data_IF_019422777254
#
_entry.id   IF_019422777254
#
_cell.length_a   1.000
_cell.length_b   1.000
_cell.length_c   1.000
_cell.angle_alpha   90.00
_cell.angle_beta   90.00
_cell.angle_gamma   90.00
#
_symmetry.space_group_name_H-M   'P 1'
#
loop_
_entity.id
_entity.type
_entity.pdbx_description
1 polymer ?
#
# COMPACT_ATOMS: atom_id res chain seq x y z
N UNK A 1 20.68 -11.39 -3.10
CA UNK A 1 20.04 -10.20 -4.40
C UNK A 1 20.53 -10.18 -5.48
N UNK A 2 18.80 -10.27 -6.29
CA UNK A 2 18.92 -10.59 -7.87
C UNK A 2 20.08 -10.09 -8.59
N UNK A 3 20.22 -10.17 -9.82
CA UNK A 3 21.19 -9.44 -10.59
C UNK A 3 21.02 -7.99 -10.38
N UNK A 4 20.03 -8.11 -11.37
CA UNK A 4 19.47 -6.96 -12.00
C UNK A 4 19.39 -5.73 -10.87
N UNK A 5 19.21 -6.12 -9.42
CA UNK A 5 19.36 -5.02 -8.82
C UNK A 5 20.47 -4.57 -8.16
N UNK A 6 21.85 -5.69 -8.24
CA UNK A 6 22.98 -5.15 -7.68
C UNK A 6 23.84 -3.99 -8.47
N UNK A 7 23.34 -3.90 -9.70
CA UNK A 7 23.79 -2.04 -10.78
C UNK A 7 22.95 -1.40 -10.44
N UNK A 8 21.67 -1.73 -10.30
CA UNK A 8 20.68 -0.53 -10.61
C UNK A 8 21.33 0.61 -9.54
N UNK A 9 21.34 1.93 -9.94
CA UNK A 9 21.54 3.07 -9.66
C UNK A 9 20.60 3.50 -8.46
N UNK A 10 20.87 3.48 -7.97
CA UNK A 10 19.51 4.17 -6.50
C UNK A 10 20.41 5.02 -5.69
N UNK A 11 19.91 6.69 -5.47
CA UNK A 11 20.45 7.97 -5.05
C UNK A 11 19.50 8.62 -4.01
N UNK A 12 19.73 8.74 -2.97
CA UNK A 12 18.42 9.51 -2.62
C UNK A 12 18.76 10.45 -2.70
N UNK A 13 17.19 11.16 -2.75
CA UNK A 13 16.33 12.68 -3.29
C UNK A 13 17.38 13.83 -3.26
N UNK A 14 17.59 14.41 -3.86
CA UNK A 14 18.26 15.40 -3.26
C UNK A 14 17.55 16.66 -2.15
N UNK A 15 18.36 17.26 -1.31
CA UNK A 15 17.79 17.99 0.18
C UNK A 15 16.53 18.89 0.29
N UNK A 16 16.41 19.51 -0.97
CA UNK A 16 14.99 20.01 -1.91
C UNK A 16 14.53 19.50 -2.86
N UNK A 17 13.86 19.40 -2.73
CA UNK A 17 12.43 19.23 -3.73
C UNK A 17 11.35 20.05 -4.27
N UNK A 18 11.58 20.75 -5.87
CA UNK A 18 10.46 21.43 -6.26
C UNK A 18 9.12 21.08 -7.00
N UNK A 19 8.53 20.77 -6.60
CA UNK A 19 7.06 20.72 -7.34
C UNK A 19 6.45 21.43 -8.15
N UNK A 20 6.82 21.40 -9.73
CA UNK A 20 6.22 22.02 -10.82
C UNK A 20 5.63 21.85 -11.17
N UNK A 21 3.80 22.74 -11.22
CA UNK A 21 2.94 21.66 -11.23
C UNK A 21 1.75 22.88 -10.61
N UNK A 22 -0.01 22.28 -11.20
CA UNK A 22 -1.02 23.36 -10.66
C UNK A 22 -1.37 22.38 -9.22
N UNK A 23 -2.47 23.06 -8.69
CA UNK A 23 -3.15 22.74 -7.23
C UNK A 23 -3.83 22.68 -7.49
N UNK A 24 -4.77 21.09 -6.86
CA UNK A 24 -6.05 20.35 -7.01
C UNK A 24 -6.64 20.59 -5.23
N UNK A 25 -7.52 21.30 -5.45
CA UNK A 25 -8.16 21.70 -4.62
C UNK A 25 -9.30 21.24 -4.28
N UNK A 26 -9.42 19.67 -3.69
CA UNK A 26 -10.94 19.18 -3.49
C UNK A 26 -12.16 19.88 -2.78
N UNK A 27 -12.37 20.85 -3.50
CA UNK A 27 -13.34 21.61 -2.78
C UNK A 27 -14.82 21.11 -2.39
N UNK A 28 -15.28 21.56 -1.61
CA UNK A 28 -17.09 21.00 -1.45
C UNK A 28 -18.15 21.57 -2.53
N UNK A 29 -17.17 22.43 -2.95
CA UNK A 29 -18.60 23.46 -4.44
C UNK A 29 -17.88 22.46 -5.45
N UNK A 30 -18.69 22.07 -6.26
CA UNK A 30 -18.57 21.14 -7.54
C UNK A 30 -17.93 21.97 -8.50
N UNK A 31 -18.74 23.54 -8.48
CA UNK A 31 -18.30 24.64 -9.61
C UNK A 31 -16.67 24.81 -9.34
N UNK A 32 -16.43 25.23 -8.25
CA UNK A 32 -14.60 25.30 -7.90
C UNK A 32 -13.95 23.98 -8.34
N UNK A 33 -14.55 23.09 -8.23
CA UNK A 33 -13.45 22.18 -8.95
C UNK A 33 -13.36 21.87 -10.20
N UNK A 34 -14.86 21.84 -10.62
CA UNK A 34 -15.16 22.26 -12.62
C UNK A 34 -14.04 23.62 -13.22
N UNK A 35 -14.16 24.05 -12.42
CA UNK A 35 -12.76 25.61 -13.15
C UNK A 35 -11.87 24.86 -12.86
N UNK A 36 -11.30 24.67 -11.56
CA UNK A 36 -9.98 23.67 -11.51
C UNK A 36 -9.66 22.85 -12.73
N UNK A 37 -10.37 21.93 -12.99
CA UNK A 37 -10.50 20.55 -13.85
C UNK A 37 -10.23 21.35 -15.45
N UNK A 38 -10.83 22.73 -15.47
CA UNK A 38 -10.64 23.01 -17.03
C UNK A 38 -9.67 24.08 -17.00
N UNK A 39 -9.05 24.37 -16.07
CA UNK A 39 -7.63 25.11 -16.25
C UNK A 39 -7.16 26.78 -15.19
N UNK A 40 -8.47 26.55 -14.49
CA UNK A 40 -8.30 27.66 -14.06
C UNK A 40 -7.78 28.00 -12.41
N UNK A 41 -6.52 28.03 -11.76
CA UNK A 41 -6.40 28.35 -10.58
C UNK A 41 -6.86 29.06 -9.90
N UNK A 42 -7.64 28.07 -8.65
CA UNK A 42 -8.00 29.22 -7.19
C UNK A 42 -7.36 29.78 -6.46
N UNK A 43 -7.58 31.04 -6.16
CA UNK A 43 -7.10 31.61 -5.29
C UNK A 43 -7.27 31.23 -4.02
N UNK A 44 -6.36 29.93 -3.25
CA UNK A 44 -6.58 29.82 -1.97
C UNK A 44 -6.89 30.47 -1.07
N UNK A 45 -7.90 30.43 0.32
CA UNK A 45 -7.83 30.89 1.23
C UNK A 45 -8.26 30.36 2.57
N UNK A 46 -7.32 30.16 3.95
CA UNK A 46 -7.61 29.43 4.76
C UNK A 46 -9.43 29.03 5.04
N UNK A 47 -10.00 29.81 4.65
CA UNK A 47 -11.91 29.86 4.87
C UNK A 47 -12.58 28.90 3.41
N UNK A 48 -12.11 28.44 2.82
CA UNK A 48 -11.99 27.78 1.36
C UNK A 48 -12.70 26.29 2.15
N UNK A 49 -13.66 26.18 1.58
CA UNK A 49 -13.99 24.86 2.46
C UNK A 49 -13.85 23.91 1.49
N UNK A 50 -13.16 22.89 2.46
CA UNK A 50 -12.47 21.60 1.58
C UNK A 50 -13.07 20.99 2.04
N UNK A 51 -13.33 19.28 0.83
CA UNK A 51 -13.95 17.99 1.11
C UNK A 51 -13.01 17.53 2.87
N UNK A 52 -14.06 17.40 3.57
CA UNK A 52 -13.72 16.43 4.70
C UNK A 52 -14.09 14.96 4.34
N UNK A 53 -13.47 13.32 5.44
CA UNK A 53 -13.41 12.26 5.05
C UNK A 53 -13.70 11.48 4.00
N UNK A 54 -12.60 12.09 2.96
CA UNK A 54 -12.55 11.41 1.89
C UNK A 54 -11.94 10.44 2.01
N UNK A 55 -12.72 8.98 1.34
CA UNK A 55 -12.29 7.96 1.67
C UNK A 55 -11.82 7.16 0.18
N UNK A 56 -10.92 6.08 0.49
CA UNK A 56 -10.39 5.38 -0.58
C UNK A 56 -11.16 5.18 -2.05
N UNK A 57 -12.67 5.00 -1.30
CA UNK A 57 -13.40 4.21 -2.71
C UNK A 57 -14.17 5.54 -3.25
N UNK A 58 -13.75 6.69 -2.70
CA UNK A 58 -13.89 8.15 -3.15
C UNK A 58 -13.00 8.76 -4.21
N UNK A 59 -11.80 8.22 -3.91
CA UNK A 59 -10.16 8.20 -4.76
C UNK A 59 -10.74 7.32 -5.88
N UNK A 60 -10.63 5.80 -5.35
CA UNK A 60 -10.39 5.04 -6.29
C UNK A 60 -11.77 4.16 -6.27
N UNK A 61 -12.99 4.32 -6.73
CA UNK A 61 -14.22 3.39 -6.55
C UNK A 61 -13.90 1.66 -7.08
N UNK A 62 -14.21 0.76 -6.19
CA UNK A 62 -14.17 0.12 -6.25
C UNK A 62 -13.66 -1.15 -8.02
N UNK A 63 -14.81 -0.88 -8.68
CA UNK A 63 -14.75 -1.32 -10.11
C UNK A 63 -13.91 -0.63 -11.00
N UNK A 64 -12.91 0.49 -10.40
CA UNK A 64 -11.42 0.91 -10.92
C UNK A 64 -10.28 0.25 -10.46
N UNK A 65 -10.25 -0.36 -8.84
CA UNK A 65 -9.52 -1.60 -9.10
C UNK A 65 -9.43 -2.71 -9.71
N UNK A 66 -9.93 -3.01 -10.72
CA UNK A 66 -9.92 -4.13 -12.01
C UNK A 66 -8.75 -3.43 -13.06
N UNK A 67 -8.08 -2.24 -12.84
CA UNK A 67 -7.13 -2.05 -13.68
C UNK A 67 -6.13 -1.88 -12.90
N UNK A 68 -4.55 -2.33 -13.12
CA UNK A 68 -3.74 -2.21 -12.10
C UNK A 68 -2.44 -2.08 -12.74
N UNK A 69 -2.27 -1.22 -13.38
CA UNK A 69 -1.13 -0.16 -14.17
C UNK A 69 -1.51 1.25 -14.15
N UNK A 70 -0.95 2.06 -15.30
CA UNK A 70 -0.92 3.41 -15.19
C UNK A 70 -1.92 4.16 -15.37
N UNK A 71 -3.04 3.09 -16.27
CA UNK A 71 -4.13 3.66 -16.56
C UNK A 71 -4.81 4.26 -14.72
N UNK A 72 -4.78 3.73 -14.08
CA UNK A 72 -4.93 4.03 -12.68
C UNK A 72 -5.21 5.37 -13.34
N UNK A 73 -4.13 6.07 -13.30
CA UNK A 73 -4.34 7.60 -13.38
C UNK A 73 -5.04 8.28 -13.84
N UNK A 74 -5.74 7.70 -14.34
CA UNK A 74 -7.38 8.13 -15.58
C UNK A 74 -8.49 8.55 -14.50
N UNK A 75 -8.55 8.16 -13.16
CA UNK A 75 -9.32 7.45 -12.45
C UNK A 75 -9.36 8.18 -11.25
N UNK A 76 -8.11 9.04 -11.04
CA UNK A 76 -8.60 9.56 -9.44
C UNK A 76 -9.58 10.11 -8.93
N UNK A 77 -10.18 9.93 -8.34
CA UNK A 77 -11.26 11.01 -7.06
C UNK A 77 -12.60 10.82 -8.09
N UNK A 78 -13.20 9.91 -9.33
CA UNK A 78 -14.41 9.89 -9.93
C UNK A 78 -15.40 9.26 -8.59
N UNK A 79 -15.03 8.68 -7.19
CA UNK A 79 -16.25 8.59 -6.69
C UNK A 79 -16.44 10.10 -5.36
N UNK A 80 -15.46 11.20 -5.97
CA UNK A 80 -15.54 12.26 -4.87
C UNK A 80 -17.03 13.07 -5.61
N UNK A 81 -17.84 13.10 -4.32
CA UNK A 81 -19.06 13.65 -3.95
C UNK A 81 -18.80 15.13 -3.44
N UNK A 82 -19.26 16.43 -4.29
CA UNK A 82 -18.95 17.80 -4.09
C UNK A 82 -20.85 18.42 -3.91
N UNK A 83 -21.01 18.36 -2.62
CA UNK A 83 -22.27 18.44 -2.56
C UNK A 83 -23.36 17.65 -2.91
N UNK A 84 -24.06 17.46 -4.68
CA UNK A 84 -25.07 16.64 -4.79
C UNK A 84 -24.23 16.03 -6.34
N UNK A 85 -23.15 16.45 -6.79
CA UNK A 85 -22.29 16.48 -7.74
C UNK A 85 -20.99 15.48 -7.68
N UNK A 86 -20.75 15.37 -8.77
CA UNK A 86 -19.73 14.42 -9.52
C UNK A 86 -18.57 14.93 -9.93
N UNK A 87 -17.50 16.46 -9.76
CA UNK A 87 -17.54 17.25 -11.08
C UNK A 87 -16.04 16.51 -11.43
N UNK A 88 -15.85 15.50 -11.15
CA UNK A 88 -14.40 14.58 -11.51
C UNK A 88 -14.97 13.58 -12.62
N UNK A 89 -13.80 13.86 -13.42
CA UNK A 89 -14.61 12.97 -14.71
C UNK A 89 -13.06 12.08 -15.05
N UNK A 90 -13.20 11.29 -16.04
CA UNK A 90 -12.28 10.46 -16.68
C UNK A 90 -11.16 11.09 -17.04
N UNK A 91 -9.69 10.74 -16.72
CA UNK A 91 -8.70 11.77 -17.25
C UNK A 91 -8.52 13.52 -16.88
N UNK A 92 -9.69 13.91 -16.31
CA UNK A 92 -9.84 15.56 -15.85
C UNK A 92 -8.65 15.57 -15.29
N UNK A 93 -8.31 15.16 -13.93
CA UNK A 93 -6.83 15.58 -13.23
C UNK A 93 -5.87 14.98 -13.90
N UNK A 94 -5.37 13.79 -14.35
CA UNK A 94 -4.36 13.74 -15.13
C UNK A 94 -3.96 15.14 -16.44
N UNK A 95 -5.10 15.50 -17.19
CA UNK A 95 -5.18 16.91 -17.96
C UNK A 95 -5.35 17.89 -17.67
N UNK A 96 -5.73 18.25 -16.38
CA UNK A 96 -5.07 19.42 -15.36
C UNK A 96 -3.67 19.52 -14.90
N UNK A 97 -3.08 18.70 -14.94
CA UNK A 97 -1.05 18.75 -14.94
C UNK A 97 -1.25 19.36 -13.45
N UNK A 98 -2.02 18.55 -12.37
CA UNK A 98 -2.13 19.06 -10.99
C UNK A 98 -0.54 18.70 -10.55
N UNK A 99 0.00 19.04 -9.57
CA UNK A 99 1.28 18.41 -8.93
C UNK A 99 1.02 18.18 -7.78
N UNK A 100 -0.22 18.88 -7.16
CA UNK A 100 -0.49 18.50 -5.55
C UNK A 100 -1.66 18.28 -5.34
N UNK A 101 -2.35 18.01 -4.51
CA UNK A 101 -4.15 17.94 -4.38
C UNK A 101 -4.13 18.00 -2.48
N UNK A 102 -4.92 18.66 -2.35
CA UNK A 102 -5.26 19.16 -1.06
C UNK A 102 -6.97 19.24 -0.72
N UNK A 103 -6.88 18.27 0.28
CA UNK A 103 -8.09 18.25 1.15
C UNK A 103 -8.26 18.85 2.39
N UNK A 104 -9.28 18.56 2.93
CA UNK A 104 -10.06 19.34 4.07
C UNK A 104 -9.34 18.13 6.04
N UNK A 105 -10.55 17.48 6.84
CA UNK A 105 -9.74 17.29 7.79
C UNK A 105 -9.13 15.79 8.01
N UNK A 106 -9.57 14.98 6.60
CA UNK A 106 -9.60 13.84 7.15
C UNK A 106 -9.75 12.86 5.95
N UNK A 107 -8.61 12.33 5.16
CA UNK A 107 -8.42 11.59 3.90
C UNK A 107 -7.45 10.76 3.85
N UNK A 108 -7.87 9.51 3.31
CA UNK A 108 -7.81 7.93 2.84
C UNK A 108 -8.44 7.13 3.85
N UNK A 109 -9.20 7.35 4.22
CA UNK A 109 -10.17 6.26 5.72
C UNK A 109 -10.52 4.86 4.13
N UNK A 110 -10.80 4.26 5.16
CA UNK A 110 -11.53 2.57 4.35
C UNK A 110 -10.24 1.77 3.56
N UNK A 111 -10.87 1.18 2.76
CA UNK A 111 -9.90 0.18 2.51
C UNK A 111 -8.31 0.59 2.21
N UNK A 112 -7.51 -0.43 2.73
CA UNK A 112 -5.84 -0.81 2.35
C UNK A 112 -5.72 -0.59 1.20
N UNK A 113 -6.29 -0.42 0.17
CA UNK A 113 -5.90 -0.19 -1.24
C UNK A 113 -4.74 0.66 -1.88
N UNK A 114 -3.83 0.08 -2.16
CA UNK A 114 -2.27 1.08 -2.57
C UNK A 114 -3.01 1.80 -4.19
N UNK A 115 -4.11 0.97 -4.85
CA UNK A 115 -4.60 1.47 -5.87
C UNK A 115 -4.73 3.49 -6.08
N UNK A 116 -5.37 3.77 -4.72
CA UNK A 116 -5.48 5.16 -4.65
C UNK A 116 -4.72 5.93 -4.87
N UNK A 117 -3.61 6.15 -3.62
CA UNK A 117 -2.57 7.00 -3.92
C UNK A 117 -1.63 6.57 -5.12
N UNK A 118 -1.80 5.19 -5.75
CA UNK A 118 -0.96 5.06 -7.18
C UNK A 118 -1.79 5.65 -7.97
N UNK A 119 -3.36 5.74 -8.22
CA UNK A 119 -3.70 6.40 -9.66
C UNK A 119 -3.43 7.91 -9.46
N UNK A 120 -3.62 9.03 -8.04
CA UNK A 120 -3.35 9.91 -7.56
C UNK A 120 -1.37 9.90 -8.33
N UNK A 121 -0.45 9.45 -7.87
CA UNK A 121 0.47 8.85 -8.82
C UNK A 121 0.56 9.18 -10.45
N UNK A 122 0.00 8.28 -11.02
CA UNK A 122 -0.25 7.97 -12.57
C UNK A 122 -0.65 9.03 -12.98
N UNK A 123 -1.80 10.04 -12.75
CA UNK A 123 -2.07 11.21 -12.79
C UNK A 123 -1.20 12.39 -12.13
N UNK A 124 -0.07 12.61 -12.16
CA UNK A 124 1.24 13.18 -11.73
C UNK A 124 0.98 14.20 -10.69
N UNK A 125 0.01 14.04 -9.26
CA UNK A 125 0.21 13.72 -8.14
C UNK A 125 1.61 13.56 -7.32
N UNK A 126 2.25 14.59 -6.87
CA UNK A 126 3.25 14.07 -5.81
C UNK A 126 2.97 14.33 -4.55
N UNK A 127 2.33 15.27 -4.16
CA UNK A 127 2.26 15.72 -2.86
C UNK A 127 0.20 15.97 -2.49
N UNK A 128 0.45 14.96 -1.77
CA UNK A 128 -0.95 15.45 -0.82
C UNK A 128 -1.10 16.32 0.62
N UNK A 129 -1.80 17.23 0.67
CA UNK A 129 -2.21 17.57 2.06
C UNK A 129 -3.47 17.79 2.36
N UNK A 130 -3.55 17.41 3.90
CA UNK A 130 -4.63 17.50 4.50
C UNK A 130 -4.81 17.54 6.19
N UNK A 131 -5.70 18.18 6.52
CA UNK A 131 -5.21 18.18 7.98
C UNK A 131 -5.08 16.91 8.60
N UNK A 132 -5.37 16.07 8.57
CA UNK A 132 -5.20 14.34 8.96
C UNK A 132 -5.37 13.53 7.86
N UNK A 133 -4.10 12.68 7.99
CA UNK A 133 -4.05 11.32 6.43
C UNK A 133 -4.20 9.96 7.36
N UNK A 134 -4.76 9.19 6.96
CA UNK A 134 -4.78 8.27 7.75
C UNK A 134 -3.65 7.55 7.35
N UNK A 135 -3.43 6.55 8.22
CA UNK A 135 -2.01 5.93 8.62
C UNK A 135 -1.87 4.87 7.72
N UNK A 136 -2.30 4.26 7.09
CA UNK A 136 -2.04 2.91 5.87
C UNK A 136 -1.99 3.75 4.68
N UNK A 137 -2.73 4.61 4.59
CA UNK A 137 -2.68 5.70 3.21
C UNK A 137 -1.38 6.66 2.97
N UNK A 138 -1.00 7.28 4.20
CA UNK A 138 0.12 7.92 4.65
C UNK A 138 1.32 7.09 3.84
N UNK A 139 1.23 5.87 4.66
CA UNK A 139 2.39 4.83 4.20
C UNK A 139 1.98 4.31 3.02
N UNK A 140 0.89 4.19 2.17
CA UNK A 140 1.29 3.64 0.88
C UNK A 140 1.69 4.87 -0.22
N UNK A 141 1.43 6.22 0.01
CA UNK A 141 1.93 7.34 -0.45
C UNK A 141 3.46 7.74 0.01
N UNK A 142 4.07 6.69 1.19
CA UNK A 142 5.52 6.60 1.63
C UNK A 142 6.02 6.22 0.41
N UNK A 143 5.25 4.52 0.24
CA UNK A 143 5.82 3.59 -0.23
C UNK A 143 6.10 3.86 -1.59
N UNK A 144 5.09 4.50 -2.78
CA UNK A 144 5.29 4.94 -3.76
C UNK A 144 6.10 6.62 -4.14
N UNK A 145 6.63 7.18 -3.51
CA UNK A 145 7.43 8.04 -3.36
C UNK A 145 6.31 9.25 -3.15
N UNK A 146 5.27 9.28 -3.33
CA UNK A 146 4.18 10.14 -3.27
C UNK A 146 4.60 10.90 -1.75
N UNK A 147 4.81 12.61 -1.55
CA UNK A 147 5.07 13.21 -0.59
C UNK A 147 3.58 13.44 0.08
N UNK A 148 3.61 14.05 1.31
CA UNK A 148 2.26 13.79 2.65
C UNK A 148 2.86 14.97 3.35
N UNK A 149 1.83 15.84 3.91
CA UNK A 149 1.82 16.82 5.02
C UNK A 149 1.02 17.07 5.29
N UNK A 150 0.82 17.61 6.53
CA UNK A 150 -0.46 18.31 7.55
C UNK A 150 0.03 19.83 7.46
N UNK A 151 1.22 20.22 6.77
CA UNK A 151 1.28 21.34 6.68
C UNK A 151 0.97 22.16 5.74
N UNK A 152 0.05 23.06 5.51
CA UNK A 152 -1.13 24.14 4.39
C UNK A 152 0.00 25.17 4.21
N UNK A 153 1.18 25.61 5.17
CA UNK A 153 2.26 26.40 4.75
C UNK A 153 2.89 26.06 3.24
N UNK A 154 2.89 24.79 2.96
CA UNK A 154 3.57 24.42 1.75
C UNK A 154 2.38 24.92 0.30
N UNK A 155 1.58 25.02 0.30
CA UNK A 155 1.18 25.53 -0.67
C UNK A 155 1.17 26.64 -1.37
N UNK A 156 1.57 27.64 -0.54
CA UNK A 156 2.33 28.78 -1.07
C UNK A 156 3.71 28.39 -1.70
N UNK A 157 4.38 27.69 -0.94
CA UNK A 157 5.90 27.50 -1.46
C UNK A 157 5.45 26.72 -3.37
N UNK A 158 5.09 25.20 -3.36
CA UNK A 158 4.42 25.00 -4.50
C UNK A 158 3.74 26.48 -5.65
N UNK A 159 3.31 27.19 -4.99
CA UNK A 159 2.67 28.03 -6.05
C UNK A 159 3.51 29.10 -6.76
N UNK A 160 4.80 29.20 -5.75
CA UNK A 160 5.64 30.05 -6.09
C UNK A 160 6.86 29.28 -6.82
N UNK A 161 6.88 28.19 -7.18
CA UNK A 161 7.31 27.21 -7.18
C UNK A 161 9.05 27.37 -6.76
N UNK A 162 9.01 27.38 -5.42
CA UNK A 162 9.95 27.19 -4.75
C UNK A 162 10.54 25.90 -4.37
N UNK A 163 12.07 25.99 -3.70
CA UNK A 163 12.30 24.65 -3.02
C UNK A 163 11.87 24.49 -2.14
N UNK A 164 11.61 23.38 -1.87
CA UNK A 164 11.17 23.09 -0.27
C UNK A 164 11.99 21.95 0.25
N UNK A 165 12.46 21.98 1.08
CA UNK A 165 13.39 21.40 1.67
C UNK A 165 13.14 20.02 2.36
N UNK A 166 13.74 19.19 2.00
CA UNK A 166 13.26 18.05 2.17
C UNK A 166 12.61 17.31 3.53
N UNK A 167 13.51 17.69 4.65
CA UNK A 167 13.02 17.82 6.18
C UNK A 167 12.04 18.15 6.22
N UNK A 168 10.98 19.25 5.79
CA UNK A 168 9.60 19.13 5.50
C UNK A 168 8.72 18.40 5.75
N UNK A 169 9.13 17.11 5.08
CA UNK A 169 8.40 15.86 4.67
C UNK A 169 8.67 14.90 5.54
N UNK A 170 10.08 14.79 6.13
CA UNK A 170 10.79 14.06 6.85
C UNK A 170 11.21 14.42 8.30
N UNK A 171 10.57 15.47 9.06
CA UNK A 171 10.46 15.76 10.53
C UNK A 171 9.59 15.72 11.52
N UNK A 172 10.10 14.60 12.46
CA UNK A 172 9.31 13.47 13.47
C UNK A 172 9.25 12.61 12.72
N UNK A 173 9.48 11.59 11.71
CA UNK A 173 9.62 10.63 11.27
C UNK A 173 11.03 9.58 11.75
N UNK A 174 10.50 8.31 12.06
CA UNK A 174 12.03 7.79 12.70
C UNK A 174 12.94 7.38 11.34
N UNK A 175 13.67 6.98 11.43
CA UNK A 175 15.10 6.45 10.65
C UNK A 175 14.81 5.86 9.16
N UNK A 176 13.96 4.59 9.51
CA UNK A 176 12.97 4.01 8.52
C UNK A 176 12.45 4.47 7.35
N UNK A 177 11.52 5.44 8.27
CA UNK A 177 10.35 6.34 7.46
C UNK A 177 11.15 7.45 6.60
N UNK A 178 12.00 7.93 7.08
CA UNK A 178 12.44 9.27 6.73
C UNK A 178 13.32 8.72 5.90
N UNK A 179 14.18 7.67 5.88
CA UNK A 179 14.90 6.96 4.90
C UNK A 179 13.82 6.44 3.42
N UNK A 180 13.23 6.01 3.72
CA UNK A 180 11.98 5.59 2.41
C UNK A 180 11.67 6.83 1.68
N UNK A 181 11.20 7.79 2.57
CA UNK A 181 10.74 9.13 1.77
C UNK A 181 12.46 9.68 1.44
N UNK A 182 12.81 10.04 2.01
CA UNK A 182 14.68 9.92 1.13
C UNK A 182 15.39 9.61 -0.19
N UNK A 183 14.69 8.53 -0.46
CA UNK A 183 14.85 7.35 -1.61
C UNK A 183 13.53 7.50 -2.30
N UNK A 184 12.75 8.17 -2.78
CA UNK A 184 11.35 8.69 -2.78
C UNK A 184 10.91 7.42 -3.29
N UNK A 185 10.73 6.73 -1.89
CA UNK A 185 9.96 5.42 -2.39
C UNK A 185 10.87 3.72 -1.79
N UNK A 186 9.64 2.77 -1.12
CA UNK A 186 9.79 1.77 -0.64
C UNK A 186 11.24 0.71 -1.18
N UNK A 187 10.70 0.97 -2.94
CA UNK A 187 11.33 0.09 -3.68
C UNK A 187 12.67 0.90 -3.68
N UNK A 188 13.22 1.59 -3.73
CA UNK A 188 14.43 2.69 -4.13
C UNK A 188 15.20 2.26 -2.43
N UNK A 189 14.64 2.27 -1.45
CA UNK A 189 15.23 1.99 -0.14
C UNK A 189 15.82 0.50 -0.39
N UNK A 190 15.13 0.08 -0.18
CA UNK A 190 15.17 -1.67 -0.69
C UNK A 190 16.35 -2.08 -0.86
N UNK A 191 16.08 -1.64 -2.48
CA UNK A 191 17.60 -1.64 -3.18
C UNK A 191 18.73 -1.12 -2.48
N UNK A 192 18.61 0.29 -1.74
CA UNK A 192 20.18 0.71 -1.30
C UNK A 192 20.33 -0.35 0.00
N UNK A 193 19.13 -0.70 0.65
CA UNK A 193 20.14 -1.89 1.42
C UNK A 193 20.37 -2.86 1.25
N UNK A 194 19.75 -3.68 0.64
CA UNK A 194 20.13 -5.16 -0.70
C UNK A 194 22.08 -4.71 -1.22
N UNK A 195 21.87 -3.37 -1.43
CA UNK A 195 23.40 -2.88 -2.19
C UNK A 195 24.06 -2.72 -1.05
N UNK A 196 23.75 -2.68 0.40
CA UNK A 196 24.87 -2.36 1.67
C UNK A 196 24.82 -1.36 1.79
N UNK A 197 24.19 0.18 0.91
CA UNK A 197 24.35 1.35 0.64
C UNK A 197 23.75 1.84 2.63
N UNK A 198 22.69 1.25 2.75
CA UNK A 198 22.25 1.40 3.99
C UNK A 198 22.23 0.32 5.03
N UNK A 199 22.83 0.74 5.63
CA UNK A 199 22.92 0.02 7.22
C UNK A 199 21.78 0.22 8.28
N UNK A 200 21.07 -0.57 8.72
CA UNK A 200 19.68 -0.22 9.80
C UNK A 200 20.56 -0.37 10.97
N UNK A 201 19.96 0.42 12.01
CA UNK A 201 20.42 0.38 13.20
C UNK A 201 19.29 -0.73 14.56
N UNK A 202 19.76 -1.84 14.56
CA UNK A 202 18.67 -2.68 15.58
C UNK A 202 18.66 -1.58 16.10
N UNK A 203 17.15 -2.16 17.02
CA UNK A 203 16.63 -1.46 18.26
C UNK A 203 17.93 -1.47 19.62
N UNK A 204 18.22 -0.55 20.27
CA UNK A 204 19.05 -0.31 21.57
C UNK A 204 18.06 -1.19 22.77
N UNK A 205 16.33 -1.45 22.04
CA UNK A 205 15.84 -1.84 23.60
C UNK A 205 16.93 -2.78 24.75
N UNK A 206 16.87 -2.45 25.83
CA UNK A 206 17.73 -3.58 26.50
C UNK A 206 16.22 -4.63 26.93
N UNK A 207 17.43 -6.02 27.35
CA UNK A 207 16.46 -7.11 27.87
C UNK A 207 14.92 -6.39 29.04
N UNK A 208 13.80 -7.19 28.53
CA UNK A 208 12.33 -6.22 29.38
C UNK A 208 12.15 -7.53 28.95
N UNK A 209 10.69 -8.02 29.79
CA UNK A 209 9.24 -9.30 29.66
C UNK A 209 8.88 -8.58 28.66
N UNK A 210 8.64 -9.33 27.27
CA UNK A 210 7.98 -9.10 26.06
C UNK A 210 6.60 -9.85 25.93
N UNK A 211 5.68 -9.20 24.84
CA UNK A 211 4.21 -10.19 24.82
C UNK A 211 4.47 -11.06 23.90
N UNK A 212 3.72 -11.95 23.46
CA UNK A 212 3.92 -12.58 22.31
C UNK A 212 3.87 -12.10 21.01
N UNK A 213 3.46 -11.08 21.25
CA UNK A 213 3.67 -10.25 19.46
C UNK A 213 5.18 -9.77 19.32
N UNK A 214 5.59 -8.99 20.62
CA UNK A 214 6.93 -8.59 21.17
C UNK A 214 8.37 -9.59 20.60
N UNK A 215 7.98 -10.81 21.43
CA UNK A 215 8.79 -12.04 21.13
C UNK A 215 8.75 -12.65 19.42
N UNK A 216 8.06 -12.78 19.43
CA UNK A 216 7.58 -12.82 17.33
C UNK A 216 8.35 -12.06 16.84
N UNK A 217 8.01 -10.91 16.68
CA UNK A 217 8.80 -9.30 16.49
C UNK A 217 10.34 -9.26 16.44
N UNK A 218 10.86 -9.85 17.63
CA UNK A 218 12.51 -9.45 18.18
C UNK A 218 12.69 -10.35 17.45
N UNK A 219 12.67 -11.90 17.37
CA UNK A 219 12.87 -13.29 16.74
C UNK A 219 12.76 -12.69 15.27
N UNK A 220 12.18 -11.98 14.67
CA UNK A 220 12.39 -11.86 12.92
C UNK A 220 13.18 -10.73 12.63
N UNK A 221 13.32 -10.07 13.63
CA UNK A 221 13.61 -8.29 13.38
C UNK A 221 15.31 -8.62 12.32
N UNK A 222 15.30 -8.02 11.22
CA UNK A 222 16.07 -7.96 10.47
C UNK A 222 17.17 -6.97 11.07
N UNK A 223 18.56 -7.81 10.98
CA UNK A 223 20.13 -6.54 11.52
C UNK A 223 20.72 -6.22 10.36
N UNK A 224 21.10 -7.50 9.87
CA UNK A 224 21.76 -7.29 8.64
C UNK A 224 21.40 -8.14 7.39
N UNK A 225 20.47 -7.50 6.40
CA UNK A 225 19.91 -8.34 5.07
C UNK A 225 20.99 -8.71 4.16
N UNK A 226 21.80 -7.80 3.97
CA UNK A 226 22.90 -7.95 3.13
C UNK A 226 23.99 -9.87 3.69
N UNK A 227 23.37 -9.77 5.30
CA UNK A 227 24.74 -11.09 5.24
C UNK A 227 23.22 -12.21 6.09
N UNK A 228 22.54 -11.95 5.64
CA UNK A 228 21.09 -12.81 6.27
C UNK A 228 21.25 -12.68 8.02
N UNK A 229 21.35 -11.71 9.26
CA UNK A 229 21.87 -11.88 9.85
C UNK A 229 20.29 -11.37 10.27
N UNK A 230 19.65 -12.19 11.74
CA UNK A 230 18.22 -11.76 12.21
C UNK A 230 18.60 -11.64 13.71
N UNK A 231 17.31 -11.35 14.63
CA UNK A 231 17.00 -11.35 15.69
C UNK A 231 17.23 -10.37 16.59
N UNK A 232 16.42 -10.15 17.76
CA UNK A 232 17.36 -8.79 18.68
C UNK A 232 16.80 -9.64 19.56
N UNK A 233 17.70 -8.67 21.19
CA UNK A 233 17.46 -9.53 22.02
C UNK A 233 15.76 -8.90 23.24
N UNK A 234 15.80 -7.90 22.68
CA UNK A 234 14.27 -7.42 22.83
C UNK A 234 13.70 -6.38 22.22
N UNK A 235 12.94 -6.13 22.36
CA UNK A 235 11.60 -4.82 21.55
C UNK A 235 10.97 -4.24 22.48
N UNK A 236 10.44 -3.08 21.95
CA UNK A 236 9.53 -2.11 22.68
C UNK A 236 8.28 -1.76 21.41
N UNK A 237 7.22 -0.96 22.13
CA UNK A 237 6.22 -0.34 21.56
C UNK A 237 7.24 0.61 20.87
N UNK A 238 7.08 1.28 19.53
CA UNK A 238 7.43 2.30 18.74
C UNK A 238 8.83 2.38 18.19
N UNK A 239 9.42 0.97 18.26
CA UNK A 239 10.88 0.67 17.75
C UNK A 239 10.28 0.37 16.47
N UNK A 240 10.91 1.22 15.48
CA UNK A 240 10.80 0.56 13.92
C UNK A 240 12.14 -0.38 12.92
N UNK A 241 11.91 -0.82 11.99
CA UNK A 241 12.54 -1.79 11.17
C UNK A 241 11.91 -2.74 10.46
N UNK A 242 12.61 -3.14 10.17
CA UNK A 242 12.00 -4.62 8.99
C UNK A 242 12.09 -6.15 10.16
N UNK A 243 10.71 -6.81 9.42
CA UNK A 243 11.00 -8.62 9.93
C UNK A 243 10.96 -9.23 8.70
N UNK A 244 11.58 -10.58 8.83
CA UNK A 244 11.50 -11.46 7.88
C UNK A 244 10.43 -11.50 8.16
N UNK A 245 9.63 -12.27 6.90
CA UNK A 245 8.46 -13.34 7.11
C UNK A 245 8.78 -14.43 6.35
N UNK A 246 7.11 -15.26 7.27
CA UNK A 246 7.36 -16.55 7.05
C UNK A 246 6.52 -17.20 5.75
N UNK A 247 5.17 -16.15 5.81
CA UNK A 247 4.78 -16.69 4.81
C UNK A 247 3.52 -15.38 4.10
N UNK A 248 4.49 -14.80 3.11
CA UNK A 248 3.43 -14.06 2.17
C UNK A 248 2.58 -14.43 1.24
N UNK A 249 1.48 -13.61 1.11
CA UNK A 249 0.40 -13.97 0.36
C UNK A 249 -0.30 -12.61 -0.45
N UNK A 250 -0.79 -12.97 -1.68
CA UNK A 250 -1.67 -11.93 -2.49
C UNK A 250 -3.01 -12.30 -2.94
N UNK A 251 -3.96 -11.26 -3.19
CA UNK A 251 -5.06 -11.91 -3.65
C UNK A 251 -5.22 -10.93 -5.57
N UNK A 252 -5.97 -11.48 -6.22
CA UNK A 252 -6.42 -10.80 -7.23
C UNK A 252 -6.48 -9.58 -8.03
N UNK A 253 -6.77 -9.00 -7.00
CA UNK A 253 -7.02 -7.35 -7.28
C UNK A 253 -5.23 -6.22 -6.94
N UNK A 254 -4.33 -7.10 -6.15
CA UNK A 254 -3.36 -6.85 -5.60
C UNK A 254 -2.37 -7.23 -6.24
N UNK A 255 -2.24 -8.82 -6.64
CA UNK A 255 -1.50 -9.84 -7.51
C UNK A 255 -0.81 -8.95 -8.72
N UNK A 256 -1.40 -8.76 -9.47
CA UNK A 256 -1.44 -7.86 -11.07
C UNK A 256 -0.42 -6.75 -10.76
N UNK A 257 -1.24 -5.43 -9.90
CA UNK A 257 -0.16 -4.37 -10.11
C UNK A 257 1.10 -4.82 -9.46
N UNK A 258 1.14 -5.38 -8.18
CA UNK A 258 2.71 -5.94 -7.78
C UNK A 258 3.49 -6.45 -8.67
N UNK A 259 2.97 -7.71 -9.76
CA UNK A 259 3.67 -8.10 -10.41
C UNK A 259 3.83 -7.11 -11.69
N UNK A 260 3.50 -6.50 -12.19
CA UNK A 260 4.36 -5.46 -13.04
C UNK A 260 4.66 -4.62 -12.43
N UNK A 261 4.88 -4.21 -10.52
CA UNK A 261 6.12 -3.40 -10.41
C UNK A 261 6.94 -4.33 -10.20
N UNK A 262 7.28 -5.57 -10.04
CA UNK A 262 8.03 -6.35 -9.83
C UNK A 262 9.30 -6.56 -11.79
N UNK A 263 8.17 -6.62 -12.61
CA UNK A 263 8.75 -6.69 -14.12
C UNK A 263 9.25 -5.57 -14.33
N UNK A 264 8.68 -4.17 -13.61
CA UNK A 264 9.39 -2.82 -14.36
C UNK A 264 10.46 -2.40 -13.67
N UNK A 265 10.32 -2.78 -12.71
CA UNK A 265 11.47 -2.25 -11.43
C UNK A 265 12.51 -2.96 -11.64
N UNK A 266 12.36 -4.43 -11.30
CA UNK A 266 13.26 -5.58 -11.22
C UNK A 266 13.97 -6.03 -12.53
N UNK A 267 12.57 -6.34 -13.46
CA UNK A 267 13.29 -7.10 -14.78
C UNK A 267 12.05 -8.25 -14.87
N UNK A 268 11.73 -8.06 -16.31
CA UNK A 268 10.58 -9.62 -16.80
C UNK A 268 11.41 -10.50 -16.20
N UNK A 269 12.03 -11.15 -16.54
CA UNK A 269 13.18 -12.54 -16.63
C UNK A 269 13.52 -12.80 -14.84
N UNK A 270 13.51 -11.83 -13.91
CA UNK A 270 14.13 -12.00 -12.47
C UNK A 270 13.20 -12.84 -12.03
N UNK A 271 13.52 -13.50 -11.04
CA UNK A 271 13.00 -14.33 -9.93
C UNK A 271 12.83 -13.87 -8.74
N UNK A 272 11.55 -14.39 -8.06
CA UNK A 272 11.24 -13.88 -6.76
C UNK A 272 12.41 -14.29 -5.76
N UNK A 273 12.57 -13.89 -4.61
CA UNK A 273 13.04 -14.62 -3.77
C UNK A 273 12.12 -15.50 -2.51
N UNK A 274 12.70 -16.65 -2.94
CA UNK A 274 11.65 -17.99 -1.23
C UNK A 274 10.22 -18.09 -2.28
N UNK A 275 9.91 -18.33 -3.76
CA UNK A 275 8.32 -18.47 -4.23
C UNK A 275 7.84 -19.84 -3.08
N UNK A 276 9.05 -20.51 -2.75
CA UNK A 276 8.38 -21.22 -1.53
C UNK A 276 7.21 -20.73 -0.69
N UNK A 277 7.21 -19.92 0.00
CA UNK A 277 6.95 -19.23 1.15
C UNK A 277 5.56 -17.77 0.19
N UNK A 278 5.45 -17.98 -0.93
CA UNK A 278 4.90 -16.93 -1.42
C UNK A 278 3.36 -17.87 -1.79
N UNK A 279 2.33 -17.35 -1.64
CA UNK A 279 0.95 -17.52 -2.12
C UNK A 279 0.19 -16.59 -2.77
N UNK A 280 -0.57 -17.67 -3.79
CA UNK A 280 -1.42 -16.07 -4.33
C UNK A 280 -3.07 -17.00 -4.57
N UNK A 281 -3.99 -15.96 -4.42
CA UNK A 281 -5.49 -16.48 -4.17
C UNK A 281 -6.20 -15.63 -5.01
N UNK A 282 -6.97 -16.22 -5.76
CA UNK A 282 -8.74 -16.06 -6.67
C UNK A 282 -9.96 -15.97 -5.90
N UNK A 283 -9.97 -15.90 -4.47
CA UNK A 283 -11.10 -15.18 -3.67
C UNK A 283 -12.14 -14.66 -3.91
N UNK A 284 -11.69 -13.06 -4.53
CA UNK A 284 -12.92 -11.79 -4.70
C UNK A 284 -13.98 -12.16 -5.80
N UNK A 285 -12.90 -12.58 -7.10
CA UNK A 285 -13.98 -12.12 -8.22
C UNK A 285 -14.20 -13.58 -8.88
N UNK A 286 -14.27 -14.30 -8.32
CA UNK A 286 -14.52 -16.21 -8.92
C UNK A 286 -16.28 -15.83 -9.30
N UNK A 287 -17.15 -15.08 -8.48
CA UNK A 287 -18.55 -14.51 -9.06
C UNK A 287 -18.92 -13.60 -10.06
N UNK A 288 -17.67 -12.86 -9.98
CA UNK A 288 -18.16 -11.29 -10.91
C UNK A 288 -18.56 -11.51 -12.03
N UNK A 289 -18.53 -12.36 -12.78
CA UNK A 289 -19.86 -12.92 -14.04
C UNK A 289 -21.52 -12.29 -14.04
N UNK A 290 -21.61 -12.71 -12.46
CA UNK A 290 -22.52 -13.40 -11.96
C UNK A 290 -23.28 -11.93 -11.35
N UNK A 291 -22.22 -11.57 -10.42
CA UNK A 291 -22.67 -10.09 -9.47
C UNK A 291 -22.69 -8.69 -10.43
N UNK A 292 -21.50 -8.79 -11.48
CA UNK A 292 -21.98 -7.66 -12.25
C UNK A 292 -22.86 -7.27 -12.73
N UNK A 293 -22.95 -5.86 -13.00
CA UNK A 293 -24.83 -4.99 -13.65
C UNK A 293 -24.60 -5.25 -15.08
N UNK A 294 -25.40 -5.36 -15.87
CA UNK A 294 -25.05 -5.59 -17.59
C UNK A 294 -25.07 -4.09 -18.11
N UNK A 295 -25.12 -3.02 -17.33
CA UNK A 295 -24.41 -1.72 -17.86
C UNK A 295 -22.74 -1.71 -17.80
N UNK A 296 -22.28 -2.21 -16.35
CA UNK A 296 -20.78 -2.61 -17.00
C UNK A 296 -20.05 -3.50 -17.32
N UNK A 297 -20.90 -4.72 -17.51
CA UNK A 297 -20.32 -5.91 -18.45
C UNK A 297 -20.55 -4.95 -19.85
N UNK A 298 -21.69 -4.30 -20.41
CA UNK A 298 -21.33 -3.46 -21.93
C UNK A 298 -20.30 -2.16 -21.91
N UNK A 299 -19.81 -1.47 -20.42
CA UNK A 299 -18.90 -1.30 -20.44
C UNK A 299 -17.25 -1.67 -20.93
N UNK A 300 -17.10 -2.72 -20.77
CA UNK A 300 -16.41 -3.76 -20.78
C UNK A 300 -15.86 -4.01 -19.69
N UNK A 301 -16.00 -3.58 -18.63
CA UNK A 301 -15.30 -4.05 -17.23
C UNK A 301 -15.47 -5.43 -16.69
N UNK A 302 -15.93 -6.42 -17.13
CA UNK A 302 -16.02 -8.13 -16.99
C UNK A 302 -14.41 -7.97 -17.64
N UNK A 303 -13.97 -7.80 -18.94
CA UNK A 303 -13.04 -7.90 -20.16
C UNK A 303 -11.87 -7.84 -18.96
N UNK A 304 -11.85 -6.36 -18.45
CA UNK A 304 -10.67 -5.41 -17.48
C UNK A 304 -10.17 -6.93 -16.20
N UNK A 305 -11.72 -7.13 -15.71
CA UNK A 305 -11.51 -7.59 -14.51
C UNK A 305 -10.96 -9.49 -14.21
N UNK A 306 -11.60 -9.64 -15.76
CA UNK A 306 -11.12 -10.98 -15.98
C UNK A 306 -9.00 -10.69 -16.55
N UNK A 307 -8.60 -9.72 -17.22
CA UNK A 307 -7.28 -9.92 -17.51
C UNK A 307 -6.49 -9.92 -15.79
N UNK A 308 -7.13 -9.45 -14.76
CA UNK A 308 -6.46 -9.97 -13.39
C UNK A 308 -5.91 -11.61 -12.89
N UNK A 309 -6.79 -11.96 -13.42
CA UNK A 309 -6.81 -13.34 -13.84
C UNK A 309 -6.16 -14.49 -14.75
N UNK A 310 -5.89 -13.65 -15.58
CA UNK A 310 -5.09 -14.02 -16.18
C UNK A 310 -3.57 -13.56 -16.11
N UNK A 311 -3.37 -12.37 -15.49
CA UNK A 311 -1.82 -11.62 -15.68
C UNK A 311 -1.73 -12.35 -14.23
N UNK A 312 -2.03 -12.47 -12.98
CA UNK A 312 -1.90 -13.88 -11.82
C UNK A 312 -1.54 -15.12 -12.40
N UNK A 313 -2.27 -15.66 -13.09
CA UNK A 313 -1.88 -16.79 -13.15
C UNK A 313 -0.63 -16.86 -14.00
N UNK A 314 -0.27 -16.16 -14.96
CA UNK A 314 0.44 -15.94 -15.79
C UNK A 314 1.52 -15.82 -14.63
N UNK A 315 2.02 -14.59 -14.02
CA UNK A 315 3.19 -14.56 -13.37
C UNK A 315 3.25 -15.59 -12.15
N UNK A 316 2.11 -16.28 -11.60
CA UNK A 316 2.41 -17.38 -10.71
C UNK A 316 3.21 -18.81 -11.29
N UNK A 317 2.71 -19.02 -12.55
CA UNK A 317 3.41 -19.98 -13.39
C UNK A 317 4.99 -19.41 -13.56
N UNK A 318 5.19 -18.44 -13.91
CA UNK A 318 6.59 -17.97 -14.33
C UNK A 318 7.27 -17.83 -13.42
N UNK A 319 7.00 -18.18 -12.34
CA UNK A 319 7.48 -17.76 -10.60
C UNK A 319 7.51 -19.25 -10.02
N UNK A 320 6.91 -19.85 -10.57
CA UNK A 320 6.64 -21.01 -9.68
C UNK A 320 5.96 -21.20 -8.58
N UNK A 321 5.40 -20.24 -8.03
CA UNK A 321 4.18 -19.73 -7.08
C UNK A 321 3.13 -20.34 -7.11
N UNK A 322 2.29 -21.04 -5.93
CA UNK A 322 1.60 -21.45 -5.97
C UNK A 322 0.24 -20.75 -6.27
N UNK A 323 -0.81 -20.60 -6.76
CA UNK A 323 -2.00 -20.18 -7.31
C UNK A 323 -2.63 -21.02 -6.32
N UNK A 324 -4.05 -20.88 -5.46
CA UNK A 324 -5.21 -21.26 -5.14
C UNK A 324 -6.63 -20.37 -5.95
N UNK A 325 -6.79 -21.22 -7.36
CA UNK A 325 -7.06 -20.68 -8.36
C UNK A 325 -8.33 -20.96 -8.21
N UNK A 326 -9.50 -21.09 -9.44
CA UNK A 326 -10.89 -21.46 -9.38
C UNK A 326 -10.94 -22.90 -9.09
N UNK A 327 -12.52 -23.50 -8.93
CA UNK A 327 -12.52 -24.85 -9.02
C UNK A 327 -12.54 -25.41 -10.07
N UNK A 328 -12.07 -26.95 -10.38
CA UNK A 328 -12.15 -27.45 -11.90
C UNK A 328 -13.07 -28.63 -11.77
N UNK A 329 -13.49 -28.93 -12.84
CA UNK A 329 -14.37 -29.91 -13.11
C UNK A 329 -15.61 -29.30 -12.75
N UNK A 330 -16.70 -28.60 -13.18
CA UNK A 330 -17.64 -28.37 -13.33
C UNK A 330 -17.99 -27.99 -12.53
N UNK A 331 -17.45 -27.45 -11.20
CA UNK A 331 -17.87 -26.68 -9.87
C UNK A 331 -17.30 -25.17 -10.08
N UNK A 332 -18.13 -24.22 -9.34
CA UNK A 332 -18.22 -22.70 -9.84
C UNK A 332 -17.70 -22.17 -8.44
N UNK A 333 -16.76 -21.51 -8.02
CA UNK A 333 -16.12 -20.96 -6.50
C UNK A 333 -14.69 -20.69 -6.61
N UNK A 334 -14.13 -20.14 -5.76
CA UNK A 334 -12.59 -20.34 -5.62
C UNK A 334 -11.91 -22.07 -4.92
N UNK A 335 -10.63 -22.18 -5.26
CA UNK A 335 -10.41 -22.98 -4.51
C UNK A 335 -10.52 -23.12 -3.04
N UNK A 336 -10.43 -21.76 -2.81
CA UNK A 336 -9.81 -21.20 -0.91
C UNK A 336 -10.06 -19.42 -0.55
N UNK A 337 -10.50 -19.49 -0.07
CA UNK A 337 -10.64 -18.27 0.65
C UNK A 337 -9.02 -17.96 1.37
N UNK A 338 -8.34 -17.45 1.09
CA UNK A 338 -7.19 -16.53 1.27
C UNK A 338 -6.95 -16.95 3.26
N UNK A 339 -7.47 -16.54 3.84
CA UNK A 339 -7.39 -16.45 5.28
C UNK A 339 -7.95 -17.72 5.83
N UNK A 340 -8.79 -18.17 5.54
CA UNK A 340 -9.08 -20.04 5.89
C UNK A 340 -7.43 -20.51 5.54
N UNK A 341 -7.23 -20.58 4.30
CA UNK A 341 -6.57 -21.56 3.72
C UNK A 341 -4.76 -21.59 4.11
N UNK A 342 -5.07 -20.08 4.24
CA UNK A 342 -3.24 -20.00 5.46
C UNK A 342 -3.69 -19.98 6.54
N UNK A 343 -4.20 -20.30 7.78
CA UNK A 343 -5.07 -20.97 8.89
C UNK A 343 -4.88 -22.51 8.91
N UNK A 344 -5.24 -22.83 7.59
CA UNK A 344 -5.55 -24.17 7.83
C UNK A 344 -4.28 -24.69 7.67
N UNK A 345 -3.31 -24.47 6.62
CA UNK A 345 -2.21 -25.40 5.73
C UNK A 345 -1.60 -24.46 5.91
N UNK A 346 -1.04 -23.29 6.17
CA UNK A 346 0.04 -22.61 5.95
C UNK A 346 0.85 -21.82 7.52
N UNK A 347 -0.36 -21.34 8.39
CA UNK A 347 0.13 -20.75 9.32
C UNK A 347 0.61 -21.53 10.65
N UNK A 348 2.14 -21.55 11.19
CA UNK A 348 2.19 -22.07 11.99
C UNK A 348 2.70 -21.05 13.71
N UNK A 349 2.44 -21.96 14.64
CA UNK A 349 2.84 -20.44 15.66
C UNK A 349 4.40 -19.95 16.00
N UNK A 350 3.77 -18.42 15.86
CA UNK A 350 5.26 -17.68 16.04
C UNK A 350 5.45 -17.27 14.41
N UNK A 351 4.75 -17.78 13.46
CA UNK A 351 5.40 -16.73 12.20
C UNK A 351 5.14 -15.26 12.11
N UNK A 352 5.26 -15.00 11.51
CA UNK A 352 5.14 -13.51 10.71
C UNK A 352 5.08 -13.86 9.54
N UNK A 353 3.58 -13.55 9.26
CA UNK A 353 2.85 -13.57 8.05
C UNK A 353 1.92 -11.93 7.71
N UNK A 354 2.32 -11.71 6.01
CA UNK A 354 1.81 -10.44 5.90
C UNK A 354 0.84 -11.11 4.38
N UNK A 355 0.15 -10.38 4.31
CA UNK A 355 -1.18 -10.39 3.21
C UNK A 355 -1.67 -9.29 2.78
N UNK A 356 -1.83 -9.38 1.22
CA UNK A 356 -2.17 -7.55 0.49
C UNK A 356 -3.86 -7.64 1.33
N UNK A 357 -4.46 -8.31 1.55
CA UNK A 357 -5.89 -8.36 2.31
C UNK A 357 -5.53 -7.90 4.00
N UNK A 358 -6.55 -7.18 4.55
CA UNK A 358 -6.67 -6.22 5.52
C UNK A 358 -7.29 -7.74 6.65
N UNK A 359 -8.18 -8.76 6.47
CA UNK A 359 -7.93 -9.66 7.04
C UNK A 359 -7.22 -10.77 7.65
N UNK A 360 -5.73 -10.64 6.91
CA UNK A 360 -4.62 -11.16 7.14
C UNK A 360 -4.57 -11.63 8.68
N UNK A 361 -4.58 -10.46 9.56
CA UNK A 361 -4.92 -10.87 11.18
C UNK A 361 -5.52 -12.56 11.53
N UNK A 362 -6.52 -13.00 10.93
CA UNK A 362 -6.82 -14.06 11.03
C UNK A 362 -6.03 -14.99 11.61
N UNK A 363 -5.00 -15.01 10.78
CA UNK A 363 -3.37 -16.52 11.05
C UNK A 363 -3.56 -15.81 12.37
N UNK A 364 -3.57 -14.88 13.11
CA UNK A 364 -3.06 -15.07 14.41
C UNK A 364 -4.41 -15.55 15.50
N UNK A 365 -5.08 -16.28 15.14
CA UNK A 365 -5.52 -17.63 16.11
C UNK A 365 -4.63 -18.61 16.42
N UNK A 366 -3.48 -18.92 15.72
CA UNK A 366 -2.94 -20.18 15.88
C UNK A 366 -1.84 -19.60 16.25
N UNK A 367 -1.14 -18.51 17.19
CA UNK A 367 -0.52 -17.87 17.47
C UNK A 367 0.63 -16.86 16.65
N UNK A 368 0.36 -17.00 15.54
CA UNK A 368 1.01 -15.92 14.87
C UNK A 368 1.60 -14.22 15.22
N UNK A 369 2.34 -13.43 14.35
CA UNK A 369 1.55 -12.05 14.28
C UNK A 369 1.68 -12.02 12.77
N UNK A 370 0.10 -11.57 12.28
CA UNK A 370 0.02 -11.48 10.60
C UNK A 370 -0.84 -10.23 10.77
N UNK A 371 -0.65 -9.60 9.92
CA UNK A 371 -0.95 -8.36 9.56
C UNK A 371 -1.17 -7.79 7.85
N UNK A 372 -2.09 -7.21 7.32
CA UNK A 372 -2.31 -6.66 6.18
C UNK A 372 -1.46 -5.75 5.52
N UNK A 373 -0.74 -5.77 4.39
CA UNK A 373 0.08 -4.78 3.58
C UNK A 373 -0.25 -4.27 2.13
N UNK A 374 0.21 -3.12 1.50
CA UNK A 374 -0.14 -2.62 0.14
C UNK A 374 0.48 -3.44 -0.35
N UNK A 375 0.21 -3.37 -2.21
CA UNK A 375 0.82 -3.79 -2.92
C UNK A 375 2.48 -3.31 -3.11
N UNK A 376 2.90 -2.39 -2.53
CA UNK A 376 4.26 -1.84 -2.72
C UNK A 376 5.30 -3.04 -1.78
N UNK A 377 4.43 -2.79 -0.56
CA UNK A 377 4.78 -3.70 0.20
C UNK A 377 5.47 -5.41 0.07
N UNK A 378 4.34 -5.81 -0.05
CA UNK A 378 3.81 -7.07 -0.60
C UNK A 378 4.87 -7.59 -1.66
N UNK A 379 4.96 -6.50 -2.59
CA UNK A 379 5.95 -6.69 -3.61
C UNK A 379 7.22 -6.47 -3.79
N UNK A 380 7.54 -5.62 -2.38
CA UNK A 380 8.97 -5.33 -1.58
C UNK A 380 9.72 -6.72 -1.24
N UNK A 381 8.19 -6.89 -0.64
CA UNK A 381 8.75 -8.68 0.33
C UNK A 381 9.01 -9.69 -0.79
N UNK A 382 8.66 -9.79 -2.08
CA UNK A 382 8.93 -11.46 -2.86
C UNK A 382 10.52 -10.52 -3.69
N UNK A 383 11.36 -9.48 -3.19
CA UNK A 383 12.71 -8.85 -3.14
C UNK A 383 13.63 -9.49 -2.37
N UNK A 384 12.91 -9.17 -0.21
CA UNK A 384 13.73 -8.83 0.29
C UNK A 384 13.65 -10.11 1.42
N UNK A 385 11.86 -10.80 1.21
CA UNK A 385 11.66 -11.49 2.24
C UNK A 385 11.20 -11.08 3.63
N UNK A 386 11.57 -9.86 3.73
CA UNK A 386 11.22 -8.82 4.88
C UNK A 386 10.25 -7.82 4.42
N UNK A 387 9.92 -7.41 5.46
CA UNK A 387 8.19 -5.97 5.61
C UNK A 387 8.81 -4.63 7.22
N UNK A 388 8.38 -4.03 6.52
CA UNK A 388 8.55 -2.52 7.17
C UNK A 388 7.43 -2.73 8.75
N UNK A 389 7.99 -2.35 9.55
CA UNK A 389 7.10 -2.67 10.89
C UNK A 389 7.56 -1.16 12.02
N UNK A 390 6.60 -0.66 12.22
CA UNK A 390 6.63 -0.28 13.95
C UNK A 390 5.99 -1.22 14.95
N UNK A 391 6.61 -1.77 15.66
CA UNK A 391 6.40 -2.31 17.00
C UNK A 391 4.76 -2.09 17.85
N UNK A 392 3.71 -2.45 17.49
CA UNK A 392 2.52 -1.93 18.44
C UNK A 392 2.68 -1.84 19.33
N UNK A 393 1.97 -1.09 20.35
CA UNK A 393 0.79 -1.55 21.35
C UNK A 393 0.13 -2.44 21.44
N UNK A 394 0.08 -2.90 22.69
CA UNK A 394 -0.61 -4.39 22.64
C UNK A 394 -1.95 -4.23 23.84
N UNK A 395 -2.83 -4.51 23.20
CA UNK A 395 -4.14 -4.20 24.03
C UNK A 395 -4.93 -6.02 24.67
N UNK A 396 -3.97 -6.30 25.89
CA UNK A 396 -4.86 -7.62 26.51
C UNK A 396 -6.20 -7.52 26.89
N UNK A 397 -6.89 -8.27 26.09
CA UNK A 397 -8.82 -9.07 26.26
C UNK A 397 -8.50 -10.15 27.07
N UNK A 398 -8.89 -10.47 28.35
CA UNK A 398 -9.12 -11.86 29.25
C UNK A 398 -10.57 -12.03 29.29
N UNK A 399 -10.51 -12.94 28.70
CA UNK A 399 -11.95 -13.82 28.83
C UNK A 399 -11.63 -14.68 29.70
N UNK A 400 -12.73 -14.65 30.57
CA UNK A 400 -12.73 -15.82 31.96
C UNK A 400 -14.47 -16.44 31.98
N UNK A 401 -14.57 -17.37 32.97
CA UNK A 401 -15.68 -18.16 32.40
C UNK A 401 -15.71 -18.94 31.42
N UNK A 402 -17.29 -20.04 31.67
CA UNK A 402 -17.35 -20.95 30.32
C UNK A 402 -18.12 -19.83 29.25
N UNK A 403 -18.29 -20.53 28.35
CA UNK A 403 -18.79 -19.95 27.32
C UNK A 403 -20.26 -20.50 27.35
N UNK A 404 -21.56 -19.57 27.38
CA UNK A 404 -22.90 -20.37 27.65
C UNK A 404 -23.31 -21.08 26.33
N UNK A 405 -24.54 -22.04 26.71
CA UNK A 405 -24.62 -22.57 25.28
C UNK A 405 -25.28 -22.05 23.89
N UNK A 406 -25.53 -20.68 24.38
CA UNK A 406 -25.99 -20.04 23.00
C UNK A 406 -25.53 -18.60 22.38
N UNK A 407 -24.00 -18.47 23.50
CA UNK A 407 -23.17 -17.51 22.11
C UNK A 407 -21.98 -18.34 22.19
N UNK A 408 -21.67 -17.30 20.88
CA UNK A 408 -20.36 -17.33 19.94
C UNK A 408 -18.99 -16.64 20.16
N UNK A 409 -18.08 -17.19 19.35
CA UNK A 409 -17.02 -16.48 19.43
C UNK A 409 -17.25 -15.12 18.80
#
# INVERSE_FOLDING_TARGET
>A
MLAALRSRRVEKLPDHVVLRGRILFLAEDAGLVRRQLEGQDIDWQPGTKLRDNISTDEITPAYICYYYDETLGDFPYLGLKCGDEFPITRGSVKRGGFVASVSGKRRGKGSSREQSPYAEMCAGIKLVVAENIERIYRENCQNLGVLTTTDFSIIDKVRRGEAIPLSAFTAGEGEITRGIIEHGGLFNFNVARLQGKIVLSPPVTPPRPMTLGEKIIARHWVVDPARGKIGVPAVKPGDEGFVVTDVRFSHEYVTPMAAIFFEQLVGQDEKVHDPGSILMFRDHLTFLGEAMTPERVKEGLLDVALELEKKQRAFAQKQGIRLYGELRLGHHGSEAICHSKILEGHAEPGMVIIGSDSHTPHAGAVGCVAFGVGTTAIFNSWITKDVRLTVPETVRVVVRGEKPTNVTA
#
